data_IF_622557315900
#
_entry.id   IF_622557315900
#
_cell.length_a   1.000
_cell.length_b   1.000
_cell.length_c   1.000
_cell.angle_alpha   90.00
_cell.angle_beta   90.00
_cell.angle_gamma   90.00
#
_symmetry.space_group_name_H-M   'P 1'
#
loop_
_entity.id
_entity.type
_entity.pdbx_description
1 polymer ?
#
# COMPACT_ATOMS: atom_id res chain seq x y z
N UNK A 1 61.65 32.14 -12.30
CA UNK A 1 60.62 32.53 -13.07
C UNK A 1 59.86 31.00 -12.56
N UNK A 2 60.56 29.93 -12.76
CA UNK A 2 59.31 28.74 -12.71
C UNK A 2 58.48 28.55 -11.38
N UNK A 3 58.82 28.73 -10.29
CA UNK A 3 57.97 28.48 -8.54
C UNK A 3 57.38 30.00 -9.13
N UNK A 4 57.35 30.88 -9.80
CA UNK A 4 56.38 32.19 -9.59
C UNK A 4 55.09 31.80 -10.29
N UNK A 5 55.21 31.25 -11.30
CA UNK A 5 54.09 30.49 -12.08
C UNK A 5 53.14 29.56 -11.60
N UNK A 6 54.17 28.84 -10.79
CA UNK A 6 53.46 28.04 -9.36
C UNK A 6 52.60 28.58 -8.43
N UNK A 7 53.12 29.27 -8.42
CA UNK A 7 52.32 30.12 -6.99
C UNK A 7 51.14 30.81 -7.64
N UNK A 8 51.14 31.67 -8.09
CA UNK A 8 50.21 32.22 -9.61
C UNK A 8 48.85 31.41 -9.57
N UNK A 9 49.09 29.98 -10.37
CA UNK A 9 48.50 29.09 -10.33
C UNK A 9 47.86 28.36 -8.74
N UNK A 10 48.35 28.37 -8.03
CA UNK A 10 47.64 27.92 -6.51
C UNK A 10 46.75 29.43 -6.15
N UNK A 11 47.19 30.41 -6.29
CA UNK A 11 45.91 31.43 -5.70
C UNK A 11 44.90 31.65 -6.57
N UNK A 12 45.25 31.11 -8.20
CA UNK A 12 43.86 31.31 -8.79
C UNK A 12 43.55 30.46 -8.68
N UNK A 13 43.73 28.94 -8.88
CA UNK A 13 43.20 27.59 -8.18
C UNK A 13 42.49 28.23 -6.58
N UNK A 14 42.94 28.59 -5.64
CA UNK A 14 42.38 29.28 -4.20
C UNK A 14 40.98 30.43 -4.70
N UNK A 15 41.07 31.35 -5.57
CA UNK A 15 39.86 32.05 -5.80
C UNK A 15 38.93 31.22 -6.77
N UNK A 16 39.27 30.14 -7.52
CA UNK A 16 38.09 29.48 -7.92
C UNK A 16 37.33 28.46 -7.01
N UNK A 17 38.24 27.75 -6.18
CA UNK A 17 37.31 27.05 -5.22
C UNK A 17 36.44 27.27 -3.75
N UNK A 18 36.51 29.13 -4.12
CA UNK A 18 36.05 30.19 -2.84
C UNK A 18 34.60 29.96 -3.64
N UNK A 19 34.01 29.55 -4.69
CA UNK A 19 32.62 29.67 -5.24
C UNK A 19 31.95 28.42 -4.65
N UNK A 20 31.54 28.50 -3.45
CA UNK A 20 31.27 27.37 -2.82
C UNK A 20 29.94 27.77 -2.22
N UNK A 21 28.40 27.10 -3.57
CA UNK A 21 27.49 27.84 -3.83
C UNK A 21 26.60 27.20 -2.28
N UNK A 22 26.68 28.51 -1.27
CA UNK A 22 26.04 29.05 -0.14
C UNK A 22 24.44 28.85 -0.61
N UNK A 23 23.78 27.60 -0.11
CA UNK A 23 22.35 28.07 -0.53
C UNK A 23 22.44 29.17 1.25
N UNK A 24 21.46 30.32 0.84
CA UNK A 24 21.47 31.83 1.73
C UNK A 24 20.54 31.42 2.79
N UNK A 25 20.09 30.25 3.55
CA UNK A 25 19.39 29.70 4.48
C UNK A 25 18.04 30.05 3.70
N UNK A 26 17.68 30.09 2.56
CA UNK A 26 16.30 30.50 2.31
C UNK A 26 15.66 29.20 2.09
N UNK A 27 15.07 29.06 2.66
CA UNK A 27 13.76 27.77 2.66
C UNK A 27 13.43 27.70 0.45
N UNK A 28 14.05 26.66 -0.22
CA UNK A 28 13.88 26.47 -1.21
C UNK A 28 12.76 25.50 -1.21
N UNK A 29 11.57 24.91 -0.18
CA UNK A 29 10.98 24.11 -0.40
C UNK A 29 11.64 22.72 -0.17
N UNK A 30 10.99 21.54 0.43
CA UNK A 30 11.00 20.37 0.93
C UNK A 30 10.85 19.84 -0.86
N UNK A 31 11.86 19.10 -1.43
CA UNK A 31 11.46 18.54 -2.92
C UNK A 31 10.57 17.58 -3.28
N UNK A 32 9.36 17.90 -3.10
CA UNK A 32 8.27 17.52 -3.43
C UNK A 32 8.22 16.41 -4.16
N UNK A 33 8.88 15.10 -4.20
CA UNK A 33 8.84 13.45 -5.22
C UNK A 33 7.57 13.61 -5.88
N UNK A 34 7.58 14.05 -6.96
CA UNK A 34 7.08 14.28 -7.86
C UNK A 34 6.63 13.04 -8.07
N UNK A 35 4.88 13.12 -7.95
CA UNK A 35 3.73 12.15 -7.72
C UNK A 35 3.94 11.23 -8.54
N UNK A 36 4.75 9.81 -8.73
CA UNK A 36 4.91 9.10 -9.94
C UNK A 36 3.57 8.08 -10.10
N UNK A 37 2.05 8.70 -10.69
CA UNK A 37 1.15 7.91 -10.87
C UNK A 37 1.07 8.96 -12.10
N UNK A 38 1.69 8.48 -13.49
CA UNK A 38 1.44 9.10 -14.95
C UNK A 38 0.92 8.72 -15.47
N UNK A 39 0.25 6.89 -14.80
CA UNK A 39 -0.52 6.40 -15.50
C UNK A 39 -1.70 6.21 -14.88
N UNK A 40 -2.66 6.69 -15.77
CA UNK A 40 -4.32 5.51 -15.56
C UNK A 40 -4.35 4.48 -14.73
N UNK A 41 -4.85 3.69 -13.82
CA UNK A 41 -4.95 2.25 -13.22
C UNK A 41 -5.41 1.78 -14.04
N UNK A 42 -4.90 0.10 -14.68
CA UNK A 42 -5.80 -0.59 -15.85
C UNK A 42 -7.54 -0.82 -15.22
N UNK A 43 -8.38 -0.65 -15.99
CA UNK A 43 -9.69 -0.77 -16.08
C UNK A 43 -10.28 0.40 -15.06
N UNK A 44 -9.45 1.44 -14.96
CA UNK A 44 -9.95 2.94 -14.50
C UNK A 44 -10.06 4.28 -15.52
N UNK A 45 -11.02 5.12 -15.37
CA UNK A 45 -11.01 6.21 -15.91
C UNK A 45 -10.58 7.14 -14.78
N UNK A 46 -10.14 8.37 -15.38
CA UNK A 46 -9.54 9.93 -13.83
C UNK A 46 -11.13 11.14 -14.48
N UNK A 47 -11.27 11.05 -13.46
CA UNK A 47 -12.48 12.06 -12.88
C UNK A 47 -11.83 13.24 -12.45
N UNK A 48 -12.27 14.41 -13.28
CA UNK A 48 -11.63 15.75 -12.95
C UNK A 48 -12.12 16.19 -12.31
N UNK A 49 -11.60 17.47 -10.80
CA UNK A 49 -12.16 17.85 -10.20
C UNK A 49 -13.39 19.14 -10.79
N UNK A 50 -14.27 18.99 -10.11
CA UNK A 50 -15.28 19.61 -10.58
C UNK A 50 -16.56 19.95 -9.16
N UNK A 51 -17.42 20.26 -9.58
CA UNK A 51 -18.93 21.04 -9.10
C UNK A 51 -20.02 20.46 -9.93
N UNK A 52 -20.91 19.24 -9.40
CA UNK A 52 -21.67 18.60 -9.64
C UNK A 52 -23.02 18.43 -9.08
N UNK A 53 -24.52 19.02 -9.32
CA UNK A 53 -25.52 19.28 -8.66
C UNK A 53 -25.67 17.37 -8.75
N UNK A 54 -25.90 16.93 -7.35
CA UNK A 54 -25.89 15.46 -7.26
C UNK A 54 -27.94 15.39 -6.85
N UNK A 55 -28.29 14.43 -7.21
CA UNK A 55 -29.98 14.44 -6.60
C UNK A 55 -30.92 15.10 -7.78
N UNK A 56 -31.96 14.82 -7.27
CA UNK A 56 -33.12 14.72 -8.44
C UNK A 56 -33.54 16.40 -8.23
N UNK A 57 -33.69 16.94 -9.36
CA UNK A 57 -33.84 18.71 -9.43
C UNK A 57 -35.57 18.61 -9.94
N UNK A 58 -36.37 17.78 -10.31
CA UNK A 58 -37.46 17.94 -10.93
C UNK A 58 -38.59 17.05 -9.67
N UNK A 59 -39.95 18.00 -9.28
CA UNK A 59 -40.78 17.58 -8.31
C UNK A 59 -42.01 16.85 -8.52
N UNK A 60 -41.73 16.93 -10.26
CA UNK A 60 -42.63 15.30 -10.39
C UNK A 60 -42.74 13.75 -9.62
N UNK A 61 -42.97 14.06 -8.54
CA UNK A 61 -42.85 12.16 -7.76
C UNK A 61 -43.99 12.78 -6.57
N UNK A 62 -45.09 12.81 -6.34
CA UNK A 62 -46.19 13.31 -5.15
C UNK A 62 -46.09 12.39 -4.40
N UNK A 63 -44.51 11.24 -4.17
CA UNK A 63 -44.91 10.23 -3.31
C UNK A 63 -43.17 9.98 -3.08
N UNK A 64 -42.12 10.76 -3.69
CA UNK A 64 -40.68 10.59 -3.37
C UNK A 64 -40.12 11.33 -2.21
N UNK A 65 -39.74 10.62 -1.23
CA UNK A 65 -38.81 10.94 0.32
C UNK A 65 -37.95 10.90 -0.23
N UNK A 66 -36.92 11.29 -1.44
CA UNK A 66 -35.51 11.24 -1.55
C UNK A 66 -35.02 12.73 -1.56
N UNK A 67 -33.68 12.62 -1.01
CA UNK A 67 -33.10 13.87 -0.66
C UNK A 67 -33.01 15.12 -1.99
N UNK A 68 -33.36 16.49 -1.58
CA UNK A 68 -33.28 17.34 -2.77
C UNK A 68 -31.79 17.56 -3.35
N UNK A 69 -31.35 18.37 -4.39
CA UNK A 69 -30.88 18.03 -5.28
C UNK A 69 -29.30 19.58 -4.54
N UNK A 70 -28.61 18.52 -4.31
CA UNK A 70 -27.40 19.64 -3.70
C UNK A 70 -26.39 19.66 -4.61
N UNK A 71 -25.57 20.78 -4.81
CA UNK A 71 -24.03 21.29 -5.57
C UNK A 71 -23.05 20.69 -4.54
N UNK A 72 -22.32 19.68 -5.18
CA UNK A 72 -21.77 18.79 -4.37
C UNK A 72 -20.00 19.13 -5.33
N UNK A 73 -19.13 19.63 -4.29
CA UNK A 73 -17.29 19.76 -5.24
C UNK A 73 -16.42 18.35 -4.55
N UNK A 74 -15.83 17.60 -5.50
CA UNK A 74 -15.33 16.55 -5.44
C UNK A 74 -13.71 16.77 -5.90
N UNK A 75 -12.79 16.38 -5.12
CA UNK A 75 -11.41 16.37 -5.82
C UNK A 75 -11.38 15.42 -6.77
N UNK A 76 -10.24 15.69 -7.70
CA UNK A 76 -9.90 14.72 -8.65
C UNK A 76 -9.55 13.16 -7.85
N UNK A 77 -10.60 12.08 -8.99
CA UNK A 77 -10.20 10.62 -8.50
C UNK A 77 -10.81 9.78 -9.31
N UNK A 78 -10.15 8.27 -9.28
CA UNK A 78 -10.51 7.54 -10.67
C UNK A 78 -11.52 6.57 -10.09
N UNK A 79 -11.94 6.58 -11.03
CA UNK A 79 -13.51 5.38 -11.12
C UNK A 79 -13.60 3.87 -12.04
N UNK A 80 -13.96 2.78 -11.55
CA UNK A 80 -13.64 1.96 -12.46
C UNK A 80 -14.69 2.29 -13.92
N UNK A 81 -14.34 1.63 -15.01
CA UNK A 81 -14.86 2.04 -16.19
C UNK A 81 -16.05 1.05 -16.41
N UNK A 82 -16.21 -0.07 -15.78
CA UNK A 82 -16.89 -0.98 -16.07
C UNK A 82 -17.23 -1.80 -14.72
N UNK A 83 -18.23 -2.40 -14.20
CA UNK A 83 -18.32 -3.01 -13.24
C UNK A 83 -17.57 -4.27 -12.87
N UNK A 84 -17.14 -4.66 -11.87
CA UNK A 84 -16.61 -6.50 -11.59
C UNK A 84 -17.01 -6.87 -12.38
N UNK A 85 -16.57 -7.87 -12.61
CA UNK A 85 -17.19 -8.74 -13.53
C UNK A 85 -16.43 -10.19 -12.51
N UNK A 86 -17.03 -11.25 -12.87
CA UNK A 86 -17.21 -12.08 -11.94
C UNK A 86 -15.35 -13.20 -12.28
N UNK A 87 -14.82 -12.87 -13.39
CA UNK A 87 -13.46 -13.46 -12.81
C UNK A 87 -12.46 -12.51 -12.29
N UNK A 88 -12.44 -10.90 -12.43
CA UNK A 88 -11.71 -9.88 -11.53
C UNK A 88 -12.10 -10.46 -10.02
N UNK A 89 -13.33 -10.83 -9.75
CA UNK A 89 -13.96 -10.98 -8.21
C UNK A 89 -13.57 -12.35 -7.90
N UNK A 90 -13.09 -13.29 -8.81
CA UNK A 90 -12.03 -14.58 -8.45
C UNK A 90 -11.03 -14.47 -8.14
N UNK A 91 -10.61 -13.39 -9.09
CA UNK A 91 -8.94 -12.92 -9.10
C UNK A 91 -8.84 -12.19 -7.73
N UNK A 92 -9.74 -11.89 -7.13
CA UNK A 92 -9.70 -11.23 -5.90
C UNK A 92 -9.82 -12.11 -4.11
N UNK A 93 -10.65 -13.20 -4.88
CA UNK A 93 -11.17 -14.58 -3.91
C UNK A 93 -9.82 -15.42 -3.48
N UNK A 94 -9.26 -15.27 -4.76
CA UNK A 94 -7.58 -16.39 -4.78
C UNK A 94 -6.81 -15.60 -4.04
N UNK A 95 -6.29 -14.27 -4.07
CA UNK A 95 -5.60 -13.59 -3.13
C UNK A 95 -6.04 -13.33 -1.63
N UNK A 96 -7.10 -13.58 -1.69
CA UNK A 96 -7.71 -13.32 -0.10
C UNK A 96 -7.17 -15.19 0.14
N UNK A 97 -7.22 -15.78 -0.39
CA UNK A 97 -7.42 -17.02 -0.18
C UNK A 97 -5.48 -17.36 0.23
N UNK A 98 -5.17 -16.65 -1.04
CA UNK A 98 -3.06 -16.97 -0.25
C UNK A 98 -2.90 -15.89 0.64
N UNK A 99 -3.46 -14.99 0.46
CA UNK A 99 -3.12 -13.80 1.78
C UNK A 99 -3.07 -15.16 3.26
N UNK A 100 -4.09 -15.46 2.89
CA UNK A 100 -4.71 -16.09 4.88
C UNK A 100 -3.96 -17.22 4.61
N UNK A 101 -3.51 -18.05 3.59
CA UNK A 101 -2.74 -19.29 3.58
C UNK A 101 -1.42 -18.66 4.00
N UNK A 102 -0.62 -17.77 3.69
CA UNK A 102 0.79 -17.51 4.03
C UNK A 102 0.93 -17.06 5.56
N UNK A 103 -0.32 -16.25 6.04
CA UNK A 103 -0.36 -16.03 7.29
C UNK A 103 -0.56 -16.50 7.82
N UNK A 104 -1.37 -17.75 7.92
CA UNK A 104 -1.20 -19.36 8.84
C UNK A 104 0.11 -19.97 8.79
N UNK A 105 0.91 -19.50 7.96
CA UNK A 105 2.14 -20.30 7.84
C UNK A 105 2.98 -19.75 8.45
N UNK A 106 3.03 -18.53 9.13
CA UNK A 106 3.86 -17.49 9.92
C UNK A 106 5.55 -17.39 9.07
N UNK A 107 6.17 -16.21 9.52
CA UNK A 107 7.37 -16.64 9.23
C UNK A 107 8.19 -17.44 9.71
N UNK A 108 7.95 -18.16 10.83
CA UNK A 108 8.63 -19.66 10.70
C UNK A 108 8.34 -20.44 9.99
N UNK A 109 7.58 -20.53 9.11
CA UNK A 109 6.78 -22.13 8.81
C UNK A 109 6.85 -21.85 7.21
N UNK A 110 7.17 -20.63 6.52
CA UNK A 110 7.66 -20.42 4.84
C UNK A 110 7.89 -18.94 4.76
N UNK A 111 9.61 -18.89 5.73
CA UNK A 111 10.42 -17.56 5.43
C UNK A 111 10.56 -16.87 4.26
N UNK A 112 10.63 -17.53 2.81
CA UNK A 112 10.77 -17.19 1.47
C UNK A 112 9.45 -16.44 1.36
N UNK A 113 8.45 -16.80 1.60
CA UNK A 113 7.13 -15.54 1.39
C UNK A 113 7.01 -14.74 2.22
N UNK A 114 7.75 -14.18 2.98
CA UNK A 114 8.01 -13.31 3.88
C UNK A 114 8.97 -12.13 3.44
N UNK A 115 9.04 -10.52 2.93
CA UNK A 115 10.01 -9.53 2.95
C UNK A 115 11.05 -9.70 4.22
N UNK A 116 12.32 -9.83 3.74
CA UNK A 116 13.24 -9.98 5.00
C UNK A 116 12.95 -8.62 5.33
N UNK A 117 13.02 -8.68 7.05
CA UNK A 117 12.75 -7.21 7.52
C UNK A 117 14.58 -6.92 7.18
N UNK A 118 14.64 -5.60 7.11
CA UNK A 118 15.49 -4.51 6.94
C UNK A 118 16.30 -4.90 8.26
N UNK A 119 17.03 -5.11 7.83
CA UNK A 119 18.66 -5.21 9.40
C UNK A 119 18.79 -3.69 9.56
N UNK A 120 18.32 -3.64 10.84
CA UNK A 120 18.64 -2.79 11.58
C UNK A 120 20.06 -1.47 10.95
N UNK A 121 20.01 -0.92 10.80
CA UNK A 121 20.89 0.04 10.41
C UNK A 121 22.15 0.16 11.94
N UNK A 122 23.46 0.16 11.33
CA UNK A 122 24.22 -0.32 12.85
C UNK A 122 24.10 0.87 14.11
N UNK A 123 23.64 0.63 14.82
CA UNK A 123 23.04 1.28 15.93
C UNK A 123 21.51 2.28 16.66
N UNK A 124 20.84 1.56 15.53
CA UNK A 124 19.51 1.86 15.69
C UNK A 124 18.81 0.55 16.32
N UNK A 125 17.84 0.95 16.90
CA UNK A 125 16.78 -0.24 17.67
C UNK A 125 16.45 -1.35 16.25
N UNK A 126 16.29 -2.49 17.09
CA UNK A 126 16.16 -3.36 16.33
C UNK A 126 14.61 -3.38 15.66
N UNK A 127 14.22 -3.28 14.76
CA UNK A 127 12.82 -3.20 13.85
C UNK A 127 12.17 -4.83 14.22
N UNK A 128 11.55 -5.26 15.26
CA UNK A 128 10.72 -5.90 15.20
C UNK A 128 9.58 -6.13 14.70
N UNK A 129 9.49 -5.62 13.65
CA UNK A 129 8.12 -5.88 12.95
C UNK A 129 7.54 -7.46 13.70
N UNK A 130 6.47 -7.96 14.18
CA UNK A 130 5.76 -8.76 14.52
C UNK A 130 4.61 -8.97 13.38
N UNK A 131 4.62 -7.70 12.60
CA UNK A 131 3.78 -7.97 11.23
C UNK A 131 4.96 -7.92 9.78
N UNK A 132 5.64 -9.13 9.79
CA UNK A 132 6.37 -9.04 8.26
C UNK A 132 5.56 -9.31 6.51
N UNK A 133 5.74 -8.37 6.29
CA UNK A 133 5.07 -8.14 4.44
C UNK A 133 5.41 -8.98 4.22
N UNK A 134 4.32 -9.90 3.15
CA UNK A 134 3.86 -11.30 2.41
C UNK A 134 5.22 -10.46 1.11
N UNK A 135 5.76 -11.39 0.65
CA UNK A 135 6.56 -11.28 -0.57
C UNK A 135 5.56 -11.51 -2.18
N UNK A 136 4.80 -10.83 -2.27
CA UNK A 136 3.79 -11.42 -3.62
C UNK A 136 4.60 -11.92 -4.62
N UNK A 137 6.12 -11.55 -4.95
CA UNK A 137 6.47 -12.04 -6.30
C UNK A 137 7.26 -13.54 -6.05
N UNK A 138 7.52 -14.00 -5.10
CA UNK A 138 7.69 -15.00 -4.30
C UNK A 138 6.03 -16.35 -4.08
N UNK A 139 5.04 -15.51 -3.72
CA UNK A 139 3.39 -16.16 -3.87
C UNK A 139 3.66 -16.49 -5.61
N UNK A 140 3.53 -16.14 -6.19
CA UNK A 140 3.23 -15.46 -7.48
C UNK A 140 1.48 -15.86 -7.72
N UNK A 141 1.20 -16.44 -8.71
CA UNK A 141 -0.26 -17.02 -8.74
C UNK A 141 -1.00 -18.16 -8.14
N UNK A 142 -0.10 -17.94 -7.15
CA UNK A 142 -0.78 -19.39 -5.81
C UNK A 142 0.10 -21.00 -6.08
N UNK A 143 0.71 -21.05 -7.28
CA UNK A 143 1.27 -22.43 -7.45
C UNK A 143 2.19 -23.00 -6.07
N UNK A 144 3.02 -22.27 -5.74
CA UNK A 144 4.18 -22.65 -4.32
C UNK A 144 3.19 -22.92 -3.47
N UNK A 145 1.82 -22.61 -3.00
CA UNK A 145 0.75 -22.80 -2.04
C UNK A 145 -0.22 -24.29 -2.67
N UNK A 146 -0.42 -24.11 -3.51
CA UNK A 146 -1.72 -25.12 -4.38
C UNK A 146 -0.78 -26.11 -4.96
N UNK A 147 -0.10 -26.02 -5.86
CA UNK A 147 0.44 -26.63 -6.22
C UNK A 147 0.91 -28.60 -5.76
N UNK A 148 0.52 -29.60 -6.99
CA UNK A 148 0.98 -30.64 -6.64
C UNK A 148 1.98 -30.73 -5.77
N UNK A 149 2.97 -30.70 -6.06
CA UNK A 149 4.18 -30.25 -5.23
C UNK A 149 4.88 -29.67 -4.36
N UNK A 150 3.26 -28.75 -3.47
CA UNK A 150 3.93 -27.86 -3.25
C UNK A 150 4.36 -27.96 -1.64
N UNK A 151 5.31 -27.84 -1.31
CA UNK A 151 6.35 -28.08 0.41
C UNK A 151 5.02 -27.72 1.51
N UNK A 152 4.07 -26.93 1.12
CA UNK A 152 3.16 -26.38 2.26
C UNK A 152 1.70 -27.46 2.05
N UNK A 153 1.56 -27.92 1.45
CA UNK A 153 0.26 -28.92 1.30
C UNK A 153 0.31 -29.84 2.90
N UNK A 154 1.32 -29.74 3.80
CA UNK A 154 0.69 -30.68 4.77
C UNK A 154 0.63 -29.80 6.26
N UNK A 155 1.11 -28.59 5.91
CA UNK A 155 0.66 -26.98 7.19
C UNK A 155 -0.20 -26.33 6.61
N UNK A 156 -0.77 -26.61 5.14
CA UNK A 156 -2.19 -26.00 5.31
C UNK A 156 -3.29 -26.74 4.99
N UNK A 157 -3.01 -28.01 5.69
CA UNK A 157 -4.33 -28.94 5.99
C UNK A 157 -5.73 -28.17 6.69
N UNK A 158 -4.89 -27.26 7.73
CA UNK A 158 -5.82 -26.87 8.46
C UNK A 158 -6.95 -25.54 7.78
N UNK A 159 -6.51 -25.41 6.39
CA UNK A 159 -7.60 -24.35 5.95
C UNK A 159 -8.60 -25.42 5.19
N UNK A 160 -8.02 -26.58 5.06
CA UNK A 160 -9.40 -27.01 4.58
C UNK A 160 -10.63 -27.27 5.40
N UNK A 161 -12.06 -27.97 4.91
CA UNK A 161 -12.71 -28.94 5.82
C UNK A 161 -12.20 -30.27 6.37
N UNK A 162 -12.35 -30.51 7.48
CA UNK A 162 -12.52 -31.62 8.29
C UNK A 162 -13.24 -32.34 8.98
N UNK A 163 -13.27 -33.72 9.21
CA UNK A 163 -14.21 -34.60 9.99
C UNK A 163 -15.60 -34.90 8.99
N UNK A 164 -16.81 -34.59 9.69
CA UNK A 164 -18.20 -34.57 8.67
C UNK A 164 -18.28 -33.92 7.90
N UNK A 165 -18.00 -32.56 7.84
CA UNK A 165 -18.25 -31.78 6.75
C UNK A 165 -16.99 -31.69 6.07
N UNK A 166 -16.14 -32.57 5.58
CA UNK A 166 -15.39 -32.87 4.71
C UNK A 166 -15.85 -33.68 3.47
N UNK A 167 -15.96 -33.72 2.52
CA UNK A 167 -15.92 -34.40 0.94
C UNK A 167 -15.08 -35.37 0.87
N UNK A 168 -15.33 -36.73 0.54
CA UNK A 168 -14.22 -37.69 0.50
C UNK A 168 -13.88 -37.16 -0.84
N UNK A 169 -11.87 -37.11 -0.86
CA UNK A 169 -11.49 -37.52 -1.85
C UNK A 169 -11.36 -35.76 -1.91
N UNK A 170 -11.56 -34.85 -2.18
CA UNK A 170 -11.69 -33.58 -2.23
C UNK A 170 -11.33 -32.20 -1.28
N UNK A 171 -10.29 -32.29 -1.49
CA UNK A 171 -9.34 -30.86 -0.10
C UNK A 171 -10.42 -29.53 -1.03
N UNK A 172 -11.42 -29.21 -0.15
CA UNK A 172 -12.55 -27.96 0.12
C UNK A 172 -11.64 -27.00 0.92
N UNK A 173 -11.74 -25.93 0.34
CA UNK A 173 -11.30 -24.67 1.28
C UNK A 173 -11.89 -24.33 2.36
N UNK A 174 -12.12 -24.25 3.40
CA UNK A 174 -13.45 -23.78 5.02
C UNK A 174 -13.34 -22.27 4.36
N UNK A 175 -14.28 -21.68 3.93
CA UNK A 175 -14.67 -20.33 3.53
C UNK A 175 -15.06 -19.77 5.11
N UNK A 176 -15.06 -20.25 6.04
CA UNK A 176 -15.42 -19.42 7.39
C UNK A 176 -13.73 -18.92 7.87
N UNK A 177 -13.44 -19.68 7.24
CA UNK A 177 -11.04 -19.02 7.87
C UNK A 177 -11.31 -18.67 7.16
N UNK A 178 -11.77 -17.61 5.26
CA UNK A 178 -11.83 -17.06 4.45
C UNK A 178 -11.80 -15.44 5.06
N UNK A 179 -11.51 -15.21 6.40
CA UNK A 179 -11.23 -14.07 7.11
C UNK A 179 -10.31 -13.20 6.55
N UNK A 180 -10.36 -11.62 5.93
CA UNK A 180 -9.58 -10.57 5.74
C UNK A 180 -9.49 -9.66 7.23
N UNK A 181 -8.23 -8.91 7.81
CA UNK A 181 -8.28 -8.21 8.33
C UNK A 181 -7.58 -6.90 7.35
N UNK A 182 -7.91 -5.71 7.26
CA UNK A 182 -6.72 -4.89 6.69
C UNK A 182 -6.71 -3.75 7.78
N UNK A 183 -5.74 -3.05 8.03
CA UNK A 183 -5.39 -2.23 8.64
C UNK A 183 -5.11 -0.75 7.79
N UNK A 184 -5.36 0.52 8.18
CA UNK A 184 -5.16 2.02 7.37
C UNK A 184 -5.18 2.60 8.63
N UNK A 185 -4.44 3.72 7.79
CA UNK A 185 -4.26 5.28 8.84
C UNK A 185 -5.42 5.95 8.58
N UNK A 186 -6.47 6.38 9.57
CA UNK A 186 -7.40 7.24 9.73
C UNK A 186 -6.40 8.93 9.47
N UNK A 187 -6.64 9.22 8.49
CA UNK A 187 -6.26 10.84 8.54
C UNK A 187 -7.25 11.77 9.42
N UNK A 188 -8.32 11.31 9.79
CA UNK A 188 -9.09 12.18 10.40
C UNK A 188 -8.87 12.37 11.95
N UNK A 189 -8.56 11.16 12.51
CA UNK A 189 -7.58 10.86 13.77
C UNK A 189 -6.32 11.80 13.94
N UNK A 190 -5.44 11.19 12.69
CA UNK A 190 -4.57 11.78 12.37
C UNK A 190 -4.21 13.44 12.90
N UNK A 191 -5.09 13.72 11.71
CA UNK A 191 -5.41 15.50 12.21
C UNK A 191 -5.59 15.81 13.48
N UNK A 192 -6.45 15.43 14.31
CA UNK A 192 -6.93 15.44 15.29
C UNK A 192 -5.49 15.51 16.63
N UNK A 193 -5.06 14.66 15.90
CA UNK A 193 -3.94 14.33 17.33
C UNK A 193 -2.52 14.71 16.73
N UNK A 194 -2.56 15.26 15.52
CA UNK A 194 -1.28 16.17 14.91
C UNK A 194 -0.26 16.85 15.91
N UNK A 195 -0.76 17.86 17.07
CA UNK A 195 -0.36 18.74 17.85
C UNK A 195 -0.08 17.86 19.44
N UNK A 196 -0.55 16.71 19.57
CA UNK A 196 -0.31 16.02 20.51
C UNK A 196 0.78 14.80 20.68
N UNK A 197 2.51 14.95 21.23
CA UNK A 197 3.62 14.91 20.97
C UNK A 197 3.47 13.49 22.05
N UNK A 198 2.28 13.15 22.74
CA UNK A 198 2.04 11.78 22.91
C UNK A 198 1.76 11.01 22.02
N UNK A 199 1.02 10.86 21.23
CA UNK A 199 0.33 10.15 20.23
C UNK A 199 1.51 9.72 19.43
N UNK A 200 1.65 8.67 18.99
CA UNK A 200 1.91 8.25 17.93
C UNK A 200 1.31 7.69 16.43
N UNK A 201 2.44 7.43 15.43
CA UNK A 201 1.39 7.04 14.28
C UNK A 201 0.64 5.76 14.28
N UNK A 202 1.19 5.05 15.39
CA UNK A 202 0.35 3.77 15.52
C UNK A 202 -0.89 3.60 16.60
N UNK A 203 -1.26 4.88 17.18
CA UNK A 203 -2.60 5.02 17.40
C UNK A 203 -3.65 5.74 16.78
N UNK A 204 -3.04 6.35 15.35
CA UNK A 204 -4.12 5.81 14.11
C UNK A 204 -3.92 5.04 12.79
N UNK A 205 -3.99 4.01 13.67
CA UNK A 205 -3.90 2.73 12.52
C UNK A 205 -4.88 2.55 13.61
N UNK A 206 -6.27 1.71 12.43
CA UNK A 206 -7.58 1.10 12.28
C UNK A 206 -7.23 0.07 11.86
N UNK A 207 -8.02 -1.52 12.66
CA UNK A 207 -7.74 -2.51 11.73
C UNK A 207 -9.15 -3.30 11.35
#
# INVERSE_FOLDING_TARGET
MRKIYLLSFFIVCGFLASCGGGTQGELVGAYNRKFKNKTIPLGMVFIPQGRTLIGTSDEDMSFYSGNQARMTSFSAFYMDQTEITNAEYRQFVNWVRDSVAVYSLGPSGAPTLFKPVPAAAAGGPAVTTSQQDINWRTVGNGNVLWGRNSAFKAKLQNMYYAGNDALPGKNEIDVRKLKYAYSYLDKDLALAGENDPTKSRQDFIQT
#
